data_IF_620314699526
#
_entry.id   IF_620314699526
#
_cell.length_a   1.000
_cell.length_b   1.000
_cell.length_c   1.000
_cell.angle_alpha   90.00
_cell.angle_beta   90.00
_cell.angle_gamma   90.00
#
_symmetry.space_group_name_H-M   'P 1'
#
loop_
_entity.id
_entity.type
_entity.pdbx_description
1 polymer ?
#
# COMPACT_ATOMS: atom_id res chain seq x y z
N UNK A 1 -5.91 -11.53 5.37
CA UNK A 1 -5.59 -10.48 4.27
C UNK A 1 -5.08 -11.21 2.77
N UNK A 2 -4.01 -11.59 2.82
CA UNK A 2 -3.57 -12.24 1.44
C UNK A 2 -4.70 -12.90 0.81
N UNK A 3 -5.48 -14.08 1.40
CA UNK A 3 -6.62 -14.22 0.62
C UNK A 3 -7.59 -13.72 0.50
N UNK A 4 -7.94 -12.47 0.85
CA UNK A 4 -8.99 -11.64 0.74
C UNK A 4 -8.80 -10.55 -0.79
N UNK A 5 -6.83 -10.35 -0.59
CA UNK A 5 -6.45 -9.53 -1.80
C UNK A 5 -6.65 -10.23 -2.86
N UNK A 6 -6.42 -11.54 -2.67
CA UNK A 6 -6.55 -12.75 -3.90
C UNK A 6 -7.92 -12.94 -4.67
N UNK A 7 -8.87 -12.85 -3.60
CA UNK A 7 -10.24 -12.56 -3.66
C UNK A 7 -11.13 -11.28 -4.37
N UNK A 8 -10.67 -10.60 -3.72
CA UNK A 8 -10.88 -9.28 -4.57
C UNK A 8 -10.44 -8.84 -6.11
N UNK A 9 -9.16 -9.08 -6.38
CA UNK A 9 -7.86 -8.94 -7.09
C UNK A 9 -9.04 -9.88 -8.43
N UNK A 10 -9.43 -11.24 -8.17
CA UNK A 10 -9.61 -12.01 -8.89
C UNK A 10 -11.38 -11.09 -9.08
N UNK A 11 -11.98 -11.25 -8.36
CA UNK A 11 -12.92 -10.80 -8.51
C UNK A 11 -13.46 -9.35 -9.66
N UNK A 12 -12.47 -8.41 -9.16
CA UNK A 12 -12.53 -7.01 -9.89
C UNK A 12 -11.72 -7.24 -11.61
N UNK A 13 -10.89 -8.30 -11.73
CA UNK A 13 -10.20 -8.65 -12.51
C UNK A 13 -8.94 -7.09 -12.93
N UNK A 14 -8.67 -7.59 -11.49
CA UNK A 14 -7.42 -6.25 -11.26
C UNK A 14 -6.35 -6.50 -11.80
N UNK A 15 -5.79 -5.68 -12.40
CA UNK A 15 -4.26 -5.59 -12.60
C UNK A 15 -3.12 -5.89 -12.11
N UNK A 16 -3.03 -4.87 -10.97
CA UNK A 16 -2.17 -4.84 -9.59
C UNK A 16 -2.84 -4.80 -8.71
N UNK A 17 -3.20 -5.72 -7.49
CA UNK A 17 -3.73 -5.08 -5.87
C UNK A 17 -2.90 -5.01 -5.04
N UNK A 18 -3.20 -4.11 -4.11
CA UNK A 18 -2.39 -3.71 -2.74
C UNK A 18 -3.62 -3.72 -1.88
N UNK A 19 -2.77 -3.68 -0.46
CA UNK A 19 -3.68 -3.13 0.45
C UNK A 19 -3.40 -1.85 1.28
N UNK A 20 -4.34 -1.58 1.62
CA UNK A 20 -4.04 -0.40 2.86
C UNK A 20 -5.10 -0.63 4.27
N UNK A 21 -4.94 0.43 5.54
CA UNK A 21 -5.71 0.30 6.65
C UNK A 21 -5.70 1.45 6.66
N UNK A 22 -6.38 2.05 7.93
CA UNK A 22 -6.47 3.38 8.38
C UNK A 22 -5.10 3.87 9.48
N UNK A 23 -5.27 5.14 9.12
CA UNK A 23 -4.38 5.64 9.80
C UNK A 23 -4.99 6.09 11.16
N UNK A 24 -4.55 5.19 12.14
CA UNK A 24 -5.32 5.59 13.57
C UNK A 24 -4.28 6.91 14.65
N UNK A 25 -2.85 6.59 14.31
CA UNK A 25 -2.12 7.70 15.26
C UNK A 25 -1.43 8.81 13.79
N UNK A 26 -1.69 10.16 14.25
CA UNK A 26 -1.08 11.02 13.51
C UNK A 26 0.38 11.00 13.58
N UNK A 27 1.05 10.69 14.42
CA UNK A 27 2.29 10.14 13.92
C UNK A 27 2.60 9.22 13.00
N UNK A 28 1.93 8.68 12.40
CA UNK A 28 2.03 7.46 11.46
C UNK A 28 1.96 8.49 9.87
N UNK A 29 0.70 9.33 10.14
CA UNK A 29 0.48 10.61 8.84
C UNK A 29 1.61 11.22 8.86
N UNK A 30 2.72 11.55 9.99
CA UNK A 30 3.75 12.86 9.25
C UNK A 30 4.66 11.61 9.33
N UNK A 31 5.42 10.40 9.35
CA UNK A 31 6.01 9.61 9.31
C UNK A 31 6.63 9.63 7.60
N UNK A 32 7.52 10.10 7.59
CA UNK A 32 8.42 9.94 5.98
C UNK A 32 9.20 8.37 5.67
N UNK A 33 8.80 7.72 6.90
CA UNK A 33 9.31 6.04 6.17
C UNK A 33 7.91 5.23 5.95
N UNK A 34 6.70 5.70 6.42
CA UNK A 34 5.48 4.87 6.47
C UNK A 34 5.01 5.64 4.84
N UNK A 35 4.54 4.60 3.98
CA UNK A 35 4.24 4.58 2.83
C UNK A 35 2.49 5.26 3.00
N UNK A 36 2.22 6.00 2.72
CA UNK A 36 0.70 6.43 2.42
C UNK A 36 -0.06 6.47 0.63
N UNK A 37 -1.25 5.90 0.72
CA UNK A 37 -1.71 6.23 -0.09
C UNK A 37 -3.10 6.71 -0.41
N UNK A 38 -3.31 7.57 -1.33
CA UNK A 38 -4.65 7.98 -1.39
C UNK A 38 -5.66 7.45 -2.49
N UNK A 39 -6.61 7.77 -2.42
CA UNK A 39 -7.83 6.68 -2.91
C UNK A 39 -9.22 7.70 -3.24
N UNK A 40 -10.28 6.89 -3.93
CA UNK A 40 -11.11 7.85 -4.09
C UNK A 40 -12.03 8.53 -2.57
N UNK A 41 -13.00 9.52 -2.84
CA UNK A 41 -13.64 9.52 -1.15
C UNK A 41 -14.58 8.44 -1.38
N UNK A 42 -15.49 7.49 -2.37
CA UNK A 42 -16.36 6.42 -1.96
C UNK A 42 -15.21 4.97 -1.63
N UNK A 43 -14.06 5.33 -1.12
CA UNK A 43 -13.33 4.02 -0.70
C UNK A 43 -14.32 3.38 0.25
N UNK A 44 -14.31 4.00 1.31
CA UNK A 44 -14.69 3.32 2.63
C UNK A 44 -16.36 2.65 2.15
N UNK A 45 -17.17 2.85 1.31
CA UNK A 45 -18.49 2.22 0.89
C UNK A 45 -17.97 0.86 0.02
N UNK A 46 -17.28 0.97 -0.79
CA UNK A 46 -16.87 0.00 -1.37
C UNK A 46 -15.72 -0.82 -0.56
N UNK A 47 -15.01 -0.31 -0.22
CA UNK A 47 -14.02 -1.36 0.46
C UNK A 47 -12.61 -1.46 -0.44
N UNK A 48 -12.49 -0.83 -1.93
CA UNK A 48 -11.69 -0.99 -2.88
C UNK A 48 -11.74 0.05 -3.42
N UNK A 49 -10.38 1.11 -4.31
CA UNK A 49 -10.95 1.80 -5.65
C UNK A 49 -8.92 2.09 -5.98
N UNK A 50 -9.57 2.43 -7.22
CA UNK A 50 -8.12 2.45 -7.25
C UNK A 50 -7.23 3.67 -7.00
N UNK A 51 -6.09 3.19 -6.74
CA UNK A 51 -4.82 4.45 -6.39
C UNK A 51 -4.70 5.47 -6.74
N UNK A 52 -5.06 6.46 -6.17
CA UNK A 52 -4.77 7.93 -6.98
C UNK A 52 -3.35 8.35 -7.00
N UNK A 53 -2.96 8.31 -5.89
CA UNK A 53 -1.23 8.15 -6.00
C UNK A 53 -1.06 7.38 -4.97
N UNK A 54 0.89 7.25 -4.62
CA UNK A 54 1.45 6.70 -3.05
C UNK A 54 2.58 8.16 -3.37
N UNK A 55 2.86 8.11 -1.58
CA UNK A 55 3.74 9.55 -1.36
C UNK A 55 3.90 8.73 0.53
N UNK A 56 5.42 9.60 0.47
CA UNK A 56 5.61 9.45 2.24
C UNK A 56 5.41 10.71 2.73
N UNK A 57 5.43 11.76 2.38
CA UNK A 57 5.07 13.55 2.93
C UNK A 57 3.71 13.17 2.53
N UNK A 58 3.33 13.53 3.54
CA UNK A 58 1.48 13.98 3.84
C UNK A 58 1.16 15.31 4.15
N UNK A 59 1.88 16.78 3.86
CA UNK A 59 1.56 17.62 4.27
C UNK A 59 0.62 18.51 3.35
N UNK A 60 0.89 18.13 2.04
CA UNK A 60 -0.52 18.51 1.46
C UNK A 60 -1.59 17.64 0.86
N UNK A 61 -1.92 16.45 1.41
CA UNK A 61 -2.73 15.41 1.59
C UNK A 61 -3.86 15.49 2.36
N UNK A 62 -4.98 15.48 1.77
CA UNK A 62 -6.33 14.81 2.42
C UNK A 62 -6.18 13.65 3.56
N UNK A 63 -6.38 13.82 4.76
CA UNK A 63 -6.60 13.06 5.62
C UNK A 63 -8.02 11.92 5.17
N UNK A 64 -8.85 12.51 4.56
CA UNK A 64 -9.99 11.75 4.34
C UNK A 64 -10.43 11.14 3.67
N UNK A 65 -8.92 11.08 2.39
CA UNK A 65 -8.98 9.96 1.58
C UNK A 65 -7.46 9.03 1.66
N UNK A 66 -6.74 9.72 2.37
CA UNK A 66 -5.81 9.13 2.74
C UNK A 66 -5.26 7.75 3.65
N UNK A 67 -5.06 6.95 3.22
CA UNK A 67 -5.02 5.77 4.19
C UNK A 67 -3.07 5.05 4.12
N UNK A 68 -2.65 4.84 5.42
CA UNK A 68 -1.28 3.29 5.75
C UNK A 68 -1.30 2.86 4.46
N UNK A 69 -0.77 2.56 3.48
CA UNK A 69 -0.28 1.89 2.66
C UNK A 69 0.46 0.46 3.05
N UNK A 70 0.09 -0.87 3.76
CA UNK A 70 0.39 -2.08 3.32
C UNK A 70 1.15 -2.62 2.11
N UNK A 71 2.49 -2.73 2.30
CA UNK A 71 3.15 -3.00 0.85
C UNK A 71 3.59 -4.66 0.65
N UNK A 72 1.87 -5.33 0.48
CA UNK A 72 1.84 -6.15 -0.24
C UNK A 72 1.17 -6.37 -1.65
N UNK A 73 1.60 -6.58 -2.85
CA UNK A 73 1.17 -6.56 -3.75
C UNK A 73 0.56 -8.48 -4.23
N UNK A 74 -0.26 -8.09 -5.52
CA UNK A 74 -0.65 -8.94 -6.25
C UNK A 74 -0.36 -8.80 -7.60
N UNK A 75 0.02 -9.29 -8.56
CA UNK A 75 -0.31 -9.15 -9.90
C UNK A 75 -0.70 -10.27 -10.95
N UNK A 76 -1.46 -9.42 -12.07
CA UNK A 76 -1.44 -10.45 -13.17
C UNK A 76 -0.28 -10.81 -13.79
N UNK A 77 -0.35 -11.83 -14.31
CA UNK A 77 1.58 -12.50 -14.32
C UNK A 77 1.73 -11.27 -15.75
N UNK A 78 0.77 -11.45 -16.78
CA UNK A 78 0.88 -10.69 -18.14
C UNK A 78 1.31 -9.14 -17.40
N UNK A 79 0.68 -8.75 -16.66
CA UNK A 79 0.84 -6.97 -16.36
C UNK A 79 2.55 -7.23 -15.43
N UNK A 80 2.59 -8.49 -14.58
CA UNK A 80 3.98 -8.15 -13.92
C UNK A 80 4.86 -8.33 -15.20
N UNK A 81 5.16 -9.27 -16.42
CA UNK A 81 5.83 -9.30 -17.23
C UNK A 81 6.27 -7.58 -17.81
N UNK A 82 5.05 -7.26 -18.10
CA UNK A 82 4.89 -5.71 -18.81
C UNK A 82 5.36 -4.65 -18.06
N UNK A 83 5.54 -5.12 -17.13
CA UNK A 83 5.84 -3.85 -15.35
C UNK A 83 7.48 -4.23 -15.52
N UNK A 84 7.98 -5.26 -15.16
CA UNK A 84 9.55 -5.19 -15.14
C UNK A 84 10.49 -5.05 -16.35
N UNK A 85 9.73 -4.40 -17.60
CA UNK A 85 10.33 -4.21 -18.97
C UNK A 85 10.11 -2.89 -18.75
N UNK A 86 9.30 -2.04 -17.96
CA UNK A 86 9.07 -0.68 -18.31
C UNK A 86 10.57 -0.13 -17.15
N UNK A 87 10.68 1.25 -18.28
CA UNK A 87 11.96 1.70 -17.55
C UNK A 87 11.95 2.77 -16.24
N UNK A 88 12.36 2.82 -15.43
CA UNK A 88 12.20 3.51 -14.42
C UNK A 88 11.68 5.25 -14.50
N UNK A 89 10.37 5.92 -13.88
CA UNK A 89 10.23 6.97 -14.59
C UNK A 89 10.54 8.00 -13.36
N UNK A 90 10.36 9.12 -13.60
CA UNK A 90 10.94 10.62 -12.51
C UNK A 90 10.52 10.76 -11.77
N UNK A 91 9.05 10.34 -11.54
CA UNK A 91 8.84 9.58 -10.12
C UNK A 91 8.92 9.00 -9.39
N UNK A 92 8.60 7.92 -9.58
CA UNK A 92 9.71 6.70 -8.97
C UNK A 92 10.58 6.98 -8.06
N UNK A 93 11.72 7.38 -9.43
CA UNK A 93 13.07 8.01 -8.67
C UNK A 93 12.90 8.92 -7.87
N UNK A 94 12.18 9.78 -7.90
CA UNK A 94 12.14 11.26 -6.96
C UNK A 94 11.80 10.98 -5.58
N UNK A 95 10.78 10.37 -5.75
CA UNK A 95 9.85 9.84 -4.65
C UNK A 95 10.43 8.23 -3.82
N UNK A 96 11.37 8.08 -4.46
CA UNK A 96 11.90 6.33 -4.59
C UNK A 96 10.38 5.09 -3.97
N UNK A 97 9.59 5.15 -5.38
CA UNK A 97 8.21 4.52 -4.74
C UNK A 97 8.22 3.73 -6.10
N UNK A 98 8.40 2.39 -6.21
CA UNK A 98 8.52 1.94 -7.47
C UNK A 98 7.10 1.61 -8.21
N UNK A 99 6.11 2.02 -6.89
CA UNK A 99 4.66 1.35 -7.45
C UNK A 99 4.11 2.61 -8.66
N UNK A 100 5.09 3.67 -8.20
CA UNK A 100 4.41 4.97 -9.38
C UNK A 100 5.34 5.12 -10.54
N UNK A 101 5.85 3.74 -10.73
CA UNK A 101 6.35 3.43 -12.49
C UNK A 101 5.36 2.55 -13.10
N UNK A 102 4.18 2.35 -12.16
CA UNK A 102 2.62 1.44 -13.05
C UNK A 102 1.64 2.46 -12.78
N UNK A 103 1.69 3.64 -12.43
CA UNK A 103 0.71 4.50 -12.30
C UNK A 103 1.25 5.34 -13.81
N UNK A 104 2.41 5.87 -13.45
CA UNK A 104 2.98 6.81 -14.54
C UNK A 104 3.09 5.87 -15.93
N UNK A 105 2.77 4.61 -16.12
CA UNK A 105 2.35 4.25 -17.30
C UNK A 105 1.22 3.99 -17.60
N UNK A 106 -0.42 4.68 -16.86
CA UNK A 106 -1.15 4.09 -17.27
C UNK A 106 -1.74 2.47 -16.79
N UNK A 107 -1.04 2.19 -15.61
CA UNK A 107 -1.21 0.53 -15.09
C UNK A 107 -1.79 1.19 -14.10
N UNK A 108 -3.20 0.53 -13.76
CA UNK A 108 -4.50 1.13 -12.38
C UNK A 108 -3.50 -0.12 -11.49
N UNK A 109 -3.32 0.31 -10.28
CA UNK A 109 -3.32 -0.14 -8.96
C UNK A 109 -4.58 -0.15 -8.15
N UNK A 110 -5.39 -1.41 -7.71
CA UNK A 110 -6.53 -1.27 -6.69
C UNK A 110 -5.73 -1.72 -5.48
N UNK A 111 -6.42 -0.61 -4.58
CA UNK A 111 -6.07 -0.78 -3.24
C UNK A 111 -7.39 -1.46 -2.73
N UNK A 112 -7.29 -2.39 -1.67
CA UNK A 112 -8.32 -3.27 -0.78
C UNK A 112 -8.37 -2.62 0.24
N UNK A 113 -9.23 -2.15 1.10
CA UNK A 113 -8.91 -2.33 3.11
C UNK A 113 -9.04 -3.30 3.54
N UNK A 114 -7.74 -3.19 4.44
CA UNK A 114 -7.56 -4.54 5.60
C UNK A 114 -7.59 -3.71 7.11
N UNK A 115 -8.70 -4.43 7.92
CA UNK A 115 -8.77 -3.82 9.72
C UNK A 115 -7.12 -4.07 9.93
N UNK A 116 -6.51 -4.98 9.54
CA UNK A 116 -5.49 -5.28 10.16
C UNK A 116 -3.87 -4.50 9.83
N UNK A 117 -3.50 -3.81 10.63
CA UNK A 117 -2.20 -3.20 10.98
C UNK A 117 -1.06 -3.92 10.90
N UNK A 118 -0.59 -4.68 10.02
CA UNK A 118 1.00 -5.27 10.19
C UNK A 118 1.78 -4.37 10.70
N UNK A 119 2.60 -4.96 11.60
CA UNK A 119 3.75 -4.03 11.91
C UNK A 119 5.01 -4.23 11.15
N UNK A 120 5.58 -3.05 10.16
CA UNK A 120 6.12 -3.71 8.88
C UNK A 120 7.80 -3.48 10.40
N UNK A 121 9.22 -4.56 9.88
CA UNK A 121 10.08 -4.28 10.08
C UNK A 121 11.27 -3.77 9.38
N UNK A 122 11.37 -2.43 9.62
CA UNK A 122 11.87 -1.83 8.67
C UNK A 122 13.02 -1.24 9.76
N UNK A 123 12.72 -0.99 10.93
CA UNK A 123 14.17 -0.79 12.04
C UNK A 123 14.62 -1.90 12.81
N UNK A 124 16.02 -1.43 13.78
CA UNK A 124 16.07 -2.46 14.98
C UNK A 124 15.09 -2.56 15.82
N UNK A 125 14.15 -1.15 16.24
CA UNK A 125 13.45 -1.23 17.26
C UNK A 125 12.15 -1.88 16.82
N UNK A 126 11.60 -1.70 15.47
CA UNK A 126 10.03 -2.62 15.10
C UNK A 126 10.66 -4.03 14.95
N UNK A 127 11.81 -4.70 14.48
CA UNK A 127 12.38 -5.43 15.19
C UNK A 127 12.33 -6.37 16.69
N UNK A 128 13.03 -5.22 17.42
CA UNK A 128 12.53 -5.91 19.01
C UNK A 128 11.35 -5.68 19.33
N UNK A 129 10.28 -5.01 18.74
CA UNK A 129 8.65 -4.88 19.31
C UNK A 129 7.77 -6.56 18.90
N UNK A 130 8.66 -6.50 16.99
CA UNK A 130 8.03 -7.52 16.99
C UNK A 130 8.17 -9.22 17.43
N UNK A 131 9.15 -9.06 18.17
CA UNK A 131 10.48 -9.99 18.69
C UNK A 131 9.69 -10.36 20.08
N UNK A 132 9.24 -9.35 20.74
CA UNK A 132 8.59 -9.07 22.21
C UNK A 132 6.83 -10.13 21.86
N UNK A 133 6.66 -9.37 20.82
CA UNK A 133 5.30 -9.91 20.37
C UNK A 133 5.11 -11.42 20.10
N UNK A 134 6.06 -11.73 19.66
CA UNK A 134 6.03 -13.39 19.37
C UNK A 134 5.86 -14.15 20.67
N UNK A 135 7.11 -13.76 21.16
CA UNK A 135 7.56 -14.72 22.43
C UNK A 135 6.82 -14.07 23.51
N UNK A 136 5.43 -13.39 23.69
CA UNK A 136 4.33 -13.60 24.72
C UNK A 136 3.37 -14.13 24.14
N UNK A 137 3.48 -14.76 22.98
CA UNK A 137 2.00 -15.26 21.47
C UNK A 137 2.55 -16.78 22.18
N UNK A 138 3.79 -17.55 23.22
CA UNK A 138 4.09 -18.72 22.98
C UNK A 138 3.01 -19.22 24.56
N UNK A 139 2.63 -18.69 25.17
CA UNK A 139 2.24 -19.31 26.50
C UNK A 139 0.53 -19.28 25.97
#
# INVERSE_FOLDING_TARGET
DIINLDKNVRKLNSKIGTLCTDIKDKKIFSNKNIVKVSVNENFRKNNYSPALTFFRNAENFDEKITYHHIGIYQYEISTLKKFINLKQTENEKKFRLEQLRALDNGIQIDVMYTQNSPIGVDTMDDFMEIKKIMEYKKD
#
